data_IF_675575405737
#
_entry.id   IF_675575405737
#
_cell.length_a   1.000
_cell.length_b   1.000
_cell.length_c   1.000
_cell.angle_alpha   90.00
_cell.angle_beta   90.00
_cell.angle_gamma   90.00
#
_symmetry.space_group_name_H-M   'P 1'
#
loop_
_entity.id
_entity.type
_entity.pdbx_description
1 polymer ?
#
# COMPACT_ATOMS: atom_id res chain seq x y z
N UNK A 1 18.18 -8.52 16.01
CA UNK A 1 17.26 -8.32 15.06
C UNK A 1 15.41 -7.65 15.04
N UNK A 2 14.80 -7.57 15.97
CA UNK A 2 14.06 -6.99 15.79
C UNK A 2 14.12 -5.55 15.88
N UNK A 3 14.94 -5.11 16.62
CA UNK A 3 15.16 -3.14 16.73
C UNK A 3 15.69 -2.50 15.95
N UNK A 4 16.29 -3.23 14.76
CA UNK A 4 16.28 -2.72 12.79
C UNK A 4 15.06 -2.45 12.30
N UNK A 5 13.97 -3.07 12.84
CA UNK A 5 12.20 -3.35 12.06
C UNK A 5 11.64 -1.81 12.18
N UNK A 6 11.91 -1.31 13.76
CA UNK A 6 11.09 0.24 14.12
C UNK A 6 11.35 1.28 13.13
N UNK A 7 12.70 1.33 12.68
CA UNK A 7 13.24 2.21 11.58
C UNK A 7 12.59 2.08 10.39
N UNK A 8 11.73 1.49 9.43
CA UNK A 8 11.22 0.47 8.34
C UNK A 8 10.72 2.02 7.63
N UNK A 9 9.71 2.45 7.96
CA UNK A 9 9.58 3.58 8.03
C UNK A 9 10.08 5.03 7.84
N UNK A 10 11.46 5.42 8.71
CA UNK A 10 12.00 6.23 9.00
C UNK A 10 13.17 6.42 8.24
N UNK A 11 13.63 5.79 7.47
CA UNK A 11 15.36 5.49 7.16
C UNK A 11 15.37 7.10 6.44
N UNK A 12 16.05 7.72 7.44
CA UNK A 12 16.94 8.87 6.74
C UNK A 12 18.18 8.55 5.76
N UNK A 13 18.24 9.11 4.74
CA UNK A 13 18.77 9.41 3.49
C UNK A 13 20.10 8.85 3.91
N UNK A 14 20.60 9.28 4.65
CA UNK A 14 22.06 9.10 5.13
C UNK A 14 22.49 8.25 6.02
N UNK A 15 21.55 7.05 5.99
CA UNK A 15 22.27 5.47 6.33
C UNK A 15 21.81 4.43 5.35
N UNK A 16 22.86 4.73 4.44
CA UNK A 16 22.69 3.74 3.21
C UNK A 16 23.02 2.14 3.88
N UNK A 17 23.91 1.74 5.03
CA UNK A 17 23.88 0.82 5.77
C UNK A 17 22.83 -0.02 5.83
N UNK A 18 21.88 0.88 7.08
CA UNK A 18 20.69 0.71 7.18
C UNK A 18 19.61 0.67 6.40
N UNK A 19 19.72 1.04 5.43
CA UNK A 19 18.67 1.11 3.83
C UNK A 19 18.98 -0.62 3.43
N UNK A 20 20.19 -1.05 2.80
CA UNK A 20 20.49 -1.82 2.67
C UNK A 20 20.75 -3.21 3.48
N UNK A 21 20.37 -2.74 5.19
CA UNK A 21 20.28 -4.10 6.14
C UNK A 21 18.55 -4.38 6.15
N UNK A 22 18.03 -3.13 6.06
CA UNK A 22 16.38 -3.71 6.03
C UNK A 22 15.97 -3.86 4.70
N UNK A 23 16.72 -4.20 3.22
CA UNK A 23 16.29 -4.25 2.13
C UNK A 23 16.71 -5.99 2.13
N UNK A 24 18.22 -6.33 2.67
CA UNK A 24 18.16 -7.13 2.92
C UNK A 24 17.25 -8.48 3.38
N UNK A 25 17.49 -8.10 4.50
CA UNK A 25 16.40 -8.75 5.64
C UNK A 25 15.11 -9.33 5.38
N UNK A 26 14.46 -7.93 4.62
CA UNK A 26 12.99 -8.34 3.87
C UNK A 26 13.43 -9.13 2.81
N UNK A 27 14.17 -9.33 1.93
CA UNK A 27 14.66 -10.60 0.32
C UNK A 27 14.63 -11.67 1.68
N UNK A 28 15.77 -11.85 2.42
CA UNK A 28 16.07 -12.72 3.42
C UNK A 28 14.53 -13.84 3.69
N UNK A 29 13.72 -12.80 4.29
CA UNK A 29 12.50 -13.39 5.29
C UNK A 29 11.29 -13.71 3.78
N UNK A 30 11.25 -12.97 2.72
CA UNK A 30 10.66 -13.10 1.28
C UNK A 30 10.84 -14.72 0.76
N UNK A 31 11.86 -14.82 1.03
CA UNK A 31 12.56 -16.13 0.51
C UNK A 31 12.39 -17.36 1.42
N UNK A 32 12.10 -17.08 2.95
CA UNK A 32 12.44 -18.13 3.77
C UNK A 32 11.00 -18.01 4.52
N UNK A 33 9.72 -17.59 3.62
CA UNK A 33 8.28 -17.65 4.46
C UNK A 33 7.64 -18.97 4.80
N UNK A 34 8.18 -19.97 4.32
CA UNK A 34 7.41 -21.53 4.63
C UNK A 34 8.39 -22.14 5.87
N UNK A 35 9.32 -21.04 6.39
CA UNK A 35 9.48 -21.38 7.85
C UNK A 35 9.14 -20.67 8.43
N UNK A 36 8.34 -19.87 8.20
CA UNK A 36 7.68 -18.87 9.74
C UNK A 36 6.46 -19.28 10.10
N UNK A 37 6.63 -19.34 11.74
CA UNK A 37 5.46 -19.71 11.92
C UNK A 37 4.62 -18.56 12.69
N UNK A 38 3.58 -18.41 12.66
CA UNK A 38 2.18 -17.68 12.92
C UNK A 38 2.51 -17.24 14.54
N UNK A 39 3.07 -17.93 15.46
CA UNK A 39 2.42 -17.61 16.89
C UNK A 39 4.38 -17.78 17.29
N UNK A 40 5.12 -18.11 16.42
CA UNK A 40 6.43 -18.32 17.09
C UNK A 40 7.25 -16.36 16.84
N UNK A 41 6.66 -16.18 15.36
CA UNK A 41 7.06 -14.72 14.74
C UNK A 41 6.22 -13.61 14.25
N UNK A 42 5.32 -13.89 15.02
CA UNK A 42 3.97 -13.26 15.40
C UNK A 42 4.29 -11.63 15.39
N UNK A 43 5.73 -11.05 16.53
CA UNK A 43 6.04 -9.57 16.41
C UNK A 43 6.84 -9.25 15.68
N UNK A 44 7.48 -10.28 14.77
CA UNK A 44 8.51 -9.91 13.37
C UNK A 44 7.41 -9.57 12.77
N UNK A 45 5.84 -10.75 12.12
CA UNK A 45 4.97 -10.68 11.14
C UNK A 45 4.41 -9.11 11.31
N UNK A 46 4.15 -8.61 12.66
CA UNK A 46 3.30 -7.70 12.97
C UNK A 46 4.48 -6.46 12.25
N UNK A 47 5.18 -6.17 12.81
CA UNK A 47 6.49 -4.95 12.73
C UNK A 47 6.82 -5.19 10.89
N UNK A 48 6.99 -5.80 10.26
CA UNK A 48 6.67 -6.33 8.85
C UNK A 48 5.32 -5.76 8.03
N UNK A 49 4.16 -6.41 8.61
CA UNK A 49 3.29 -5.84 8.66
C UNK A 49 2.14 -4.58 8.49
N UNK A 50 3.17 -3.79 9.75
CA UNK A 50 3.01 -2.30 10.18
C UNK A 50 3.69 -1.27 9.53
N UNK A 51 4.81 -1.79 8.57
CA UNK A 51 5.12 -0.77 7.48
C UNK A 51 4.56 0.15 6.76
N UNK A 52 4.58 1.47 6.82
CA UNK A 52 4.12 2.16 5.80
C UNK A 52 4.43 2.32 4.78
N UNK A 53 3.99 1.63 3.48
CA UNK A 53 4.19 1.72 1.96
C UNK A 53 4.04 3.15 1.17
N UNK A 54 3.56 4.04 2.47
CA UNK A 54 3.73 5.91 1.83
C UNK A 54 4.86 6.53 1.83
N UNK A 55 5.57 5.78 3.34
CA UNK A 55 7.08 6.33 4.05
C UNK A 55 7.90 5.38 3.83
N UNK A 56 7.96 4.78 3.47
CA UNK A 56 9.58 3.97 2.69
C UNK A 56 9.46 4.13 1.35
N UNK A 57 10.63 3.95 0.85
CA UNK A 57 11.65 3.68 -0.11
C UNK A 57 10.65 2.72 -1.39
N UNK A 58 10.30 3.03 -2.34
CA UNK A 58 9.87 2.28 -3.64
C UNK A 58 10.19 0.83 -3.15
N UNK A 59 11.88 0.60 -3.36
CA UNK A 59 12.13 -0.92 -3.35
C UNK A 59 11.82 -2.01 -1.91
N UNK A 60 11.73 -0.87 -0.22
CA UNK A 60 11.08 -1.84 0.41
C UNK A 60 9.92 -1.49 0.40
N UNK A 61 9.06 -0.81 0.04
CA UNK A 61 7.05 -1.02 -0.30
C UNK A 61 6.86 -2.40 -1.15
N UNK A 62 8.02 -2.60 -2.65
CA UNK A 62 7.79 -3.82 -3.34
C UNK A 62 7.80 -5.03 -2.50
N UNK A 63 9.20 -5.05 -1.86
CA UNK A 63 9.76 -6.36 -0.65
C UNK A 63 8.66 -6.13 -0.04
N UNK A 64 8.37 -5.58 0.49
CA UNK A 64 6.66 -5.52 2.07
C UNK A 64 5.32 -5.91 1.28
N UNK A 65 5.14 -5.63 0.21
CA UNK A 65 4.03 -6.48 -0.43
C UNK A 65 4.75 -7.76 -0.87
N UNK A 66 5.55 -7.94 -1.68
CA UNK A 66 6.14 -9.29 -2.06
C UNK A 66 6.18 -10.44 -0.97
N UNK A 67 7.15 -9.77 0.09
CA UNK A 67 6.86 -10.42 1.01
C UNK A 67 4.93 -11.24 1.77
N UNK A 68 4.32 -10.36 1.93
CA UNK A 68 2.76 -10.26 2.13
C UNK A 68 1.93 -11.61 1.15
N UNK A 69 2.60 -11.18 -0.53
CA UNK A 69 2.19 -12.08 -1.36
C UNK A 69 2.77 -13.91 -1.00
N UNK A 70 4.22 -13.85 -1.10
CA UNK A 70 4.72 -14.91 -0.56
C UNK A 70 3.69 -15.84 1.02
N UNK A 71 4.07 -15.01 1.79
CA UNK A 71 3.08 -15.18 2.83
C UNK A 71 1.73 -16.17 2.54
N UNK A 72 1.26 -15.32 1.98
CA UNK A 72 -0.57 -15.66 1.40
C UNK A 72 -0.32 -17.12 0.85
N UNK A 73 0.50 -16.96 0.40
CA UNK A 73 0.54 -18.17 -0.73
C UNK A 73 0.80 -19.20 -0.04
N UNK A 74 1.59 -19.68 0.88
CA UNK A 74 2.21 -20.56 2.29
C UNK A 74 1.17 -20.63 3.32
N UNK A 75 0.49 -19.33 3.99
CA UNK A 75 0.20 -19.57 4.94
C UNK A 75 -1.72 -18.66 4.70
N UNK A 76 -2.48 -19.84 4.54
CA UNK A 76 -3.95 -19.10 4.31
C UNK A 76 -4.44 -18.87 5.63
N UNK A 77 -4.08 -19.37 6.49
CA UNK A 77 -4.39 -19.12 7.55
C UNK A 77 -5.44 -17.68 8.29
N UNK A 78 -5.10 -17.64 9.85
CA UNK A 78 -5.36 -16.18 10.38
C UNK A 78 -4.73 -15.00 10.07
N UNK A 79 -3.43 -15.00 9.15
CA UNK A 79 -2.69 -14.23 8.79
C UNK A 79 -3.53 -13.02 7.25
N UNK A 80 -4.39 -14.27 6.52
CA UNK A 80 -4.95 -13.85 5.36
C UNK A 80 -5.72 -12.61 5.71
N UNK A 81 -6.33 -12.44 6.92
CA UNK A 81 -7.43 -11.23 7.06
C UNK A 81 -5.60 -9.96 7.74
N UNK A 82 -5.19 -10.57 8.52
CA UNK A 82 -4.52 -9.07 8.23
C UNK A 82 -3.20 -9.27 7.65
N UNK A 83 -2.78 -9.44 6.62
CA UNK A 83 -2.15 -9.02 5.99
C UNK A 83 -3.41 -7.96 4.86
N UNK A 84 -4.44 -8.72 4.25
CA UNK A 84 -5.35 -7.78 3.60
C UNK A 84 -5.91 -6.70 4.09
N UNK A 85 -5.80 -5.94 5.48
CA UNK A 85 -6.15 -5.61 6.35
C UNK A 85 -5.17 -4.19 6.06
N UNK A 86 -3.68 -4.41 6.44
CA UNK A 86 -2.64 -3.86 5.85
C UNK A 86 -2.60 -2.81 4.78
N UNK A 87 -2.80 -3.87 3.72
CA UNK A 87 -2.95 -3.78 2.30
C UNK A 87 -4.45 -2.59 2.19
N UNK A 88 -5.71 -3.13 2.32
CA UNK A 88 -6.49 -2.41 1.98
C UNK A 88 -6.11 -0.66 3.08
N UNK A 89 -5.77 -0.58 4.69
CA UNK A 89 -5.36 0.69 5.24
C UNK A 89 -4.09 1.13 4.46
N UNK A 90 -3.52 0.69 3.45
CA UNK A 90 -2.70 1.19 2.26
C UNK A 90 -3.13 2.10 1.49
N UNK A 91 -4.35 2.10 1.10
CA UNK A 91 -5.07 2.60 0.31
C UNK A 91 -5.15 3.97 0.36
N UNK A 92 -5.06 4.61 1.59
CA UNK A 92 -5.37 5.77 2.51
C UNK A 92 -4.02 6.37 3.07
N UNK A 93 -2.99 7.54 2.72
CA UNK A 93 -2.57 7.64 3.26
C UNK A 93 -2.05 8.03 4.78
N UNK A 94 -1.10 8.06 5.38
CA UNK A 94 -0.94 8.18 6.94
C UNK A 94 -1.32 9.36 7.82
N UNK A 95 -1.90 8.85 8.68
CA UNK A 95 -2.43 10.12 9.55
C UNK A 95 -0.83 11.37 9.39
N UNK A 96 -1.02 12.50 9.06
CA UNK A 96 -0.10 13.86 9.12
C UNK A 96 0.38 13.77 7.42
N UNK A 97 0.10 12.83 6.54
CA UNK A 97 -0.08 13.28 5.39
C UNK A 97 -0.35 14.72 4.73
N UNK A 98 0.29 15.53 4.08
CA UNK A 98 -0.33 16.62 3.30
C UNK A 98 -1.49 16.70 2.99
N UNK A 99 -2.71 17.21 3.49
CA UNK A 99 -3.79 17.12 2.68
C UNK A 99 -4.15 18.03 1.02
N UNK A 100 -3.44 19.54 1.00
CA UNK A 100 -3.14 19.89 0.32
C UNK A 100 -2.50 19.01 -1.04
N UNK A 101 -1.43 18.17 -0.84
CA UNK A 101 -0.57 17.41 -2.12
C UNK A 101 -1.98 16.47 -2.25
N UNK A 102 -2.39 15.74 -1.47
CA UNK A 102 -3.20 14.25 -2.01
C UNK A 102 -4.55 15.12 -2.93
N UNK A 103 -4.67 16.34 -2.59
CA UNK A 103 -6.08 17.47 -3.06
C UNK A 103 -5.60 17.45 -4.88
N UNK A 104 -4.45 17.56 -4.35
CA UNK A 104 -3.45 18.44 -6.01
C UNK A 104 -3.41 16.65 -6.98
N UNK A 105 -3.28 15.94 -6.20
CA UNK A 105 -2.35 14.31 -7.11
C UNK A 105 -4.12 13.84 -7.32
N UNK A 106 -5.26 14.07 -6.74
CA UNK A 106 -6.54 13.49 -7.24
C UNK A 106 -7.13 14.80 -8.42
N UNK A 107 -6.80 16.06 -7.90
CA UNK A 107 -6.98 16.87 -9.22
C UNK A 107 -6.24 16.65 -10.47
N UNK A 108 -4.84 17.05 -10.39
CA UNK A 108 -4.03 16.28 -11.51
C UNK A 108 -4.90 14.94 -12.46
N UNK A 109 -4.70 13.63 -11.65
CA UNK A 109 -6.01 12.41 -11.82
C UNK A 109 -7.12 12.69 -12.47
N UNK A 110 -8.25 13.89 -12.04
CA UNK A 110 -9.04 13.89 -13.05
C UNK A 110 -9.76 14.54 -14.21
N UNK A 111 -8.41 15.95 -14.37
CA UNK A 111 -7.81 16.35 -15.28
C UNK A 111 -7.64 15.47 -16.69
N UNK A 112 -6.56 14.21 -16.27
CA UNK A 112 -5.60 14.08 -17.36
C UNK A 112 -6.63 12.69 -17.74
N UNK A 113 -8.12 12.51 -17.08
CA UNK A 113 -8.71 11.01 -17.33
C UNK A 113 -8.23 9.95 -17.84
N UNK A 114 -6.91 9.80 -17.71
CA UNK A 114 -6.65 8.78 -17.35
C UNK A 114 -6.54 7.58 -16.74
N UNK A 115 -7.24 6.59 -16.67
CA UNK A 115 -6.92 5.54 -15.53
C UNK A 115 -5.55 4.84 -15.54
N UNK A 116 -4.70 4.82 -14.40
CA UNK A 116 -3.67 4.03 -14.40
C UNK A 116 -3.25 2.97 -15.34
N UNK A 117 -2.64 3.39 -16.51
CA UNK A 117 -1.81 2.21 -17.31
C UNK A 117 -0.85 1.85 -16.82
N UNK A 118 -0.12 0.52 -16.24
CA UNK A 118 0.90 0.36 -15.98
C UNK A 118 1.92 0.70 -17.03
N UNK A 119 2.68 0.63 -16.82
CA UNK A 119 4.11 1.22 -17.70
C UNK A 119 4.12 2.06 -18.36
N UNK A 120 4.41 3.50 -18.69
CA UNK A 120 5.32 3.91 -19.65
C UNK A 120 6.95 4.27 -18.72
N UNK A 121 7.67 4.08 -18.98
CA UNK A 121 8.89 4.51 -18.44
C UNK A 121 9.03 6.15 -19.58
N UNK A 122 8.79 7.36 -18.65
CA UNK A 122 9.02 8.17 -19.24
C UNK A 122 10.75 9.01 -18.61
N UNK A 123 11.52 9.05 -19.60
CA UNK A 123 12.42 9.59 -19.19
C UNK A 123 12.37 11.08 -19.14
N UNK A 124 12.61 11.50 -17.76
CA UNK A 124 12.15 13.44 -17.98
C UNK A 124 13.59 14.05 -18.11
N UNK A 125 13.24 14.55 -18.97
CA UNK A 125 14.91 15.98 -18.88
C UNK A 125 14.95 16.54 -17.81
N UNK A 126 15.92 16.76 -17.03
CA UNK A 126 16.49 17.04 -16.11
C UNK A 126 16.65 18.83 -16.39
N UNK A 127 15.10 19.80 -16.36
CA UNK A 127 15.23 21.38 -16.14
C UNK A 127 16.03 21.41 -14.56
N UNK A 128 17.16 21.95 -14.14
CA UNK A 128 17.45 22.11 -12.74
C UNK A 128 16.57 24.03 -13.09
N UNK A 129 16.17 24.10 -12.18
CA UNK A 129 16.25 25.17 -11.00
C UNK A 129 15.02 25.88 -10.14
N UNK A 130 15.19 25.34 -8.82
CA UNK A 130 14.72 25.97 -7.83
C UNK A 130 15.14 25.88 -6.42
N UNK A 131 16.23 26.63 -5.96
CA UNK A 131 16.98 27.01 -4.56
C UNK A 131 15.79 27.62 -4.10
N UNK A 132 14.72 26.75 -3.33
CA UNK A 132 14.10 26.66 -1.79
C UNK A 132 15.06 26.29 -0.60
N UNK A 133 15.29 27.45 0.02
CA UNK A 133 16.03 26.83 1.59
C UNK A 133 14.74 26.24 2.52
N UNK A 134 15.12 24.91 2.99
CA UNK A 134 14.56 24.57 3.98
C UNK A 134 15.55 22.80 5.12
N UNK A 135 16.36 23.64 5.96
CA UNK A 135 17.05 22.75 6.46
C UNK A 135 16.33 22.32 7.49
N UNK A 136 15.64 21.01 6.97
CA UNK A 136 15.03 20.33 8.43
C UNK A 136 15.28 18.90 8.12
N UNK A 137 15.96 17.85 8.61
CA UNK A 137 15.91 16.19 8.53
C UNK A 137 14.17 15.76 7.87
N UNK A 138 14.33 15.74 6.53
CA UNK A 138 13.07 15.47 5.80
C UNK A 138 13.79 13.85 5.48
N UNK A 139 12.98 12.87 6.14
CA UNK A 139 13.09 11.30 5.35
C UNK A 139 12.62 11.81 4.11
N UNK A 140 13.05 10.35 3.31
CA UNK A 140 12.23 10.44 1.72
C UNK A 140 11.25 10.56 1.71
N UNK A 141 10.75 11.84 0.56
CA UNK A 141 9.49 12.68 0.23
C UNK A 141 8.05 11.44 0.23
N UNK A 142 7.65 11.67 0.85
CA UNK A 142 6.02 10.54 0.65
C UNK A 142 6.16 10.19 -0.83
N UNK A 143 5.28 8.97 -0.74
CA UNK A 143 5.48 8.64 -1.95
C UNK A 143 3.74 9.25 -2.85
N UNK A 144 3.66 9.16 -3.30
CA UNK A 144 2.26 10.00 -4.38
C UNK A 144 1.28 8.60 -4.04
N UNK A 145 0.19 9.00 -4.28
CA UNK A 145 -1.36 8.29 -4.17
C UNK A 145 -1.28 7.45 -5.60
N UNK A 146 -0.76 7.91 -6.55
CA UNK A 146 -1.25 6.83 -7.78
C UNK A 146 -0.05 5.71 -7.69
N UNK A 147 1.52 5.91 -7.59
CA UNK A 147 2.17 5.11 -6.82
C UNK A 147 1.85 3.80 -5.85
N UNK A 148 1.25 4.45 -4.75
CA UNK A 148 0.87 3.13 -3.71
C UNK A 148 0.00 2.45 -4.01
N UNK A 149 -1.09 3.45 -4.80
CA UNK A 149 -2.13 2.46 -5.17
C UNK A 149 -1.75 1.30 -6.23
N UNK A 150 -0.55 1.70 -7.56
CA UNK A 150 -0.23 0.34 -8.35
C UNK A 150 0.77 -0.62 -7.40
N UNK A 151 1.08 -0.81 -6.77
CA UNK A 151 2.00 -1.13 -6.03
C UNK A 151 0.74 -1.83 -4.90
N UNK A 152 -0.20 -1.51 -4.24
CA UNK A 152 -0.89 -2.32 -3.21
C UNK A 152 -1.88 -3.06 -4.34
N UNK A 153 -2.38 -2.58 -5.32
CA UNK A 153 -3.35 -3.35 -6.00
C UNK A 153 -3.24 -4.25 -7.08
N UNK A 154 -1.49 -4.10 -6.97
CA UNK A 154 -0.95 -5.56 -7.97
C UNK A 154 -0.87 -6.61 -6.67
N UNK A 155 -0.29 -6.32 -5.67
CA UNK A 155 -0.02 -6.83 -4.86
C UNK A 155 -1.84 -8.03 -4.30
N UNK A 156 -3.05 -6.88 -3.88
CA UNK A 156 -3.73 -7.45 -4.11
C UNK A 156 -4.13 -8.84 -5.11
N UNK A 157 -4.30 -8.24 -5.83
CA UNK A 157 -4.30 -8.67 -7.34
C UNK A 157 -3.43 -9.88 -7.50
N UNK A 158 -2.60 -9.91 -7.06
CA UNK A 158 -1.92 -11.59 -6.99
C UNK A 158 -2.37 -12.53 -6.56
N UNK A 159 -2.27 -11.76 -4.78
CA UNK A 159 -3.04 -12.15 -3.73
C UNK A 159 -4.45 -13.34 -4.21
N UNK A 160 -5.35 -12.78 -4.90
CA UNK A 160 -7.04 -13.06 -5.47
C UNK A 160 -6.41 -14.25 -6.19
N UNK A 161 -5.26 -14.16 -7.47
CA UNK A 161 -4.98 -15.37 -8.06
C UNK A 161 -4.39 -16.50 -7.46
N UNK A 162 -3.91 -16.34 -6.59
CA UNK A 162 -3.04 -17.54 -5.66
C UNK A 162 -4.02 -17.76 -4.72
N UNK A 163 -4.63 -17.16 -3.96
CA UNK A 163 -5.40 -17.57 -3.38
C UNK A 163 -7.16 -17.03 -3.49
N UNK A 164 -8.09 -17.62 -4.28
CA UNK A 164 -9.31 -16.79 -4.80
C UNK A 164 -10.09 -17.17 -3.51
N UNK A 165 -10.32 -18.00 -2.63
CA UNK A 165 -10.97 -17.80 -1.48
C UNK A 165 -11.06 -16.60 -0.28
N UNK A 166 -9.68 -15.87 -0.83
CA UNK A 166 -9.42 -14.34 0.07
C UNK A 166 -10.71 -13.57 -0.45
N UNK A 167 -11.03 -13.88 -1.30
CA UNK A 167 -12.09 -12.34 -2.37
C UNK A 167 -13.32 -12.18 -1.22
N UNK A 168 -13.54 -13.53 -0.40
CA UNK A 168 -14.70 -12.86 0.56
C UNK A 168 -14.05 -12.46 1.78
N UNK A 169 -12.97 -12.33 2.40
CA UNK A 169 -12.64 -11.98 3.05
C UNK A 169 -11.68 -10.61 3.16
N UNK A 170 -11.32 -10.50 1.33
CA UNK A 170 -11.27 -8.92 1.26
C UNK A 170 -12.88 -7.80 0.90
N UNK A 171 -13.27 -8.71 0.50
CA UNK A 171 -14.91 -7.87 0.49
C UNK A 171 -15.09 -7.22 1.53
N UNK A 172 -15.04 -8.51 2.77
CA UNK A 172 -15.46 -7.77 4.10
C UNK A 172 -14.65 -6.62 4.79
N UNK A 173 -13.31 -7.02 4.75
CA UNK A 173 -12.34 -6.05 4.36
C UNK A 173 -12.65 -4.75 3.83
N UNK A 174 -12.79 -4.25 2.47
CA UNK A 174 -13.11 -3.25 1.75
C UNK A 174 -14.30 -2.48 2.46
N UNK A 175 -15.20 -3.44 2.84
CA UNK A 175 -16.63 -2.79 3.09
C UNK A 175 -16.28 -2.41 4.52
N UNK A 176 -15.74 -2.73 5.72
CA UNK A 176 -15.71 -1.87 6.96
C UNK A 176 -14.34 -0.91 6.89
N UNK A 177 -13.62 -0.68 5.62
CA UNK A 177 -12.75 0.39 5.96
C UNK A 177 -13.24 1.33 4.88
N UNK A 178 -14.64 1.81 4.81
CA UNK A 178 -14.52 2.54 3.75
C UNK A 178 -14.86 3.59 4.54
N UNK A 179 -13.96 5.10 4.47
CA UNK A 179 -13.67 6.12 5.33
C UNK A 179 -15.29 6.38 5.68
N UNK A 180 -15.26 6.85 6.41
CA UNK A 180 -16.57 7.89 7.07
C UNK A 180 -17.24 8.99 6.32
N UNK A 181 -18.44 9.13 5.96
CA UNK A 181 -18.67 10.14 5.42
C UNK A 181 -18.44 11.82 5.86
N UNK A 182 -17.98 11.74 7.14
CA UNK A 182 -17.20 13.23 7.49
C UNK A 182 -15.84 13.43 7.20
N UNK A 183 -15.11 11.98 6.95
CA UNK A 183 -13.90 12.15 6.86
C UNK A 183 -13.90 13.17 5.33
N UNK A 184 -12.53 13.68 5.46
CA UNK A 184 -11.81 14.93 4.24
C UNK A 184 -12.13 14.12 3.14
N UNK A 185 -12.52 15.06 1.92
CA UNK A 185 -12.99 14.49 0.64
C UNK A 185 -11.85 13.77 -0.19
N UNK A 186 -10.76 14.50 0.12
CA UNK A 186 -9.93 13.76 -0.57
C UNK A 186 -9.37 11.87 -0.80
N UNK A 187 -9.61 11.81 1.15
CA UNK A 187 -9.36 10.31 1.62
C UNK A 187 -10.68 9.44 1.03
N UNK A 188 -11.88 10.23 1.27
CA UNK A 188 -13.02 9.24 0.51
C UNK A 188 -12.39 8.90 -1.02
N UNK A 189 -12.55 10.06 -1.68
CA UNK A 189 -11.99 9.89 -3.12
C UNK A 189 -10.92 8.91 -3.46
N UNK A 190 -9.90 9.12 -2.64
CA UNK A 190 -8.44 8.42 -3.12
C UNK A 190 -8.50 6.71 -2.63
N UNK A 191 -9.71 6.75 -1.32
CA UNK A 191 -9.99 5.33 -1.10
C UNK A 191 -10.98 4.45 -1.95
N UNK A 192 -11.72 4.95 -2.38
CA UNK A 192 -12.54 5.02 -3.75
C UNK A 192 -12.15 4.31 -4.62
N UNK A 193 -10.91 5.25 -5.27
CA UNK A 193 -9.98 5.20 -6.23
C UNK A 193 -9.54 3.63 -6.65
N UNK A 194 -8.62 3.91 -5.30
CA UNK A 194 -7.83 2.83 -4.88
C UNK A 194 -9.04 0.94 -5.14
N UNK A 195 -10.02 1.73 -4.42
CA UNK A 195 -10.83 0.68 -4.39
C UNK A 195 -11.68 -0.42 -5.74
N UNK A 196 -11.77 0.76 -6.57
CA UNK A 196 -12.44 0.63 -7.99
C UNK A 196 -11.29 0.09 -8.91
N UNK A 197 -9.90 0.83 -8.86
CA UNK A 197 -9.03 0.52 -9.58
C UNK A 197 -9.00 -1.49 -9.22
N UNK A 198 -8.91 -1.89 -7.93
CA UNK A 198 -9.10 -3.19 -7.60
C UNK A 198 -9.91 -3.86 -8.41
N UNK A 199 -10.97 -3.87 -8.51
CA UNK A 199 -12.10 -4.37 -8.77
C UNK A 199 -12.22 -4.56 -10.88
N UNK A 200 -11.64 -3.42 -11.13
CA UNK A 200 -11.43 -3.33 -12.81
C UNK A 200 -10.51 -4.66 -12.99
N UNK A 201 -9.29 -5.23 -12.02
CA UNK A 201 -8.61 -6.05 -12.43
C UNK A 201 -9.52 -7.44 -12.88
N UNK A 202 -8.95 -8.24 -13.58
CA UNK A 202 -9.60 -9.25 -14.06
C UNK A 202 -9.54 -10.25 -12.61
N UNK A 203 -8.95 -10.23 -11.61
CA UNK A 203 -9.10 -11.20 -10.06
C UNK A 203 -9.96 -10.40 -9.24
N UNK A 204 -10.33 -9.16 -9.45
CA UNK A 204 -11.12 -8.42 -8.54
C UNK A 204 -12.11 -8.50 -8.77
N UNK A 205 -13.16 -8.71 -10.56
CA UNK A 205 -13.85 -8.46 -10.92
C UNK A 205 -15.07 -8.84 -10.10
N UNK A 206 -14.83 -10.24 -9.76
CA UNK A 206 -15.74 -11.35 -8.25
C UNK A 206 -16.07 -9.87 -7.30
N UNK A 207 -15.69 -9.23 -6.66
CA UNK A 207 -15.82 -8.14 -5.82
C UNK A 207 -16.36 -7.08 -6.25
N UNK A 208 -16.79 -6.44 -7.31
CA UNK A 208 -17.20 -4.90 -7.87
C UNK A 208 -18.82 -5.11 -7.82
N UNK A 209 -19.62 -5.88 -7.63
CA UNK A 209 -21.61 -5.73 -7.49
C UNK A 209 -21.03 -5.90 -5.95
N UNK A 210 -20.39 -6.79 -4.84
CA UNK A 210 -20.23 -6.16 -3.63
C UNK A 210 -19.99 -4.94 -3.34
N UNK A 211 -18.97 -4.21 -3.69
CA UNK A 211 -18.08 -3.06 -3.41
C UNK A 211 -19.20 -1.99 -3.61
N UNK A 212 -20.01 -1.88 -4.90
CA UNK A 212 -20.83 -1.04 -5.46
C UNK A 212 -21.97 -0.70 -4.42
N UNK A 213 -22.27 -1.90 -4.30
CA UNK A 213 -23.76 -2.04 -3.38
C UNK A 213 -23.55 -1.23 -1.83
N UNK A 214 -22.06 -2.13 -1.30
CA UNK A 214 -21.81 -1.54 -0.21
C UNK A 214 -21.48 0.12 0.24
N UNK A 215 -20.83 0.94 -0.87
CA UNK A 215 -20.70 2.45 -1.50
C UNK A 215 -21.63 2.90 -1.50
N UNK A 216 -22.93 2.27 -2.43
CA UNK A 216 -24.06 3.29 -2.44
C UNK A 216 -24.87 3.03 -0.99
N UNK A 217 -25.07 2.12 -0.15
CA UNK A 217 -25.37 2.05 1.21
C UNK A 217 -24.63 3.30 2.15
N UNK A 218 -24.01 3.10 1.83
CA UNK A 218 -22.62 4.06 2.90
C UNK A 218 -23.23 5.54 2.63
N UNK A 219 -23.08 5.66 1.43
CA UNK A 219 -23.77 7.15 0.72
C UNK A 219 -25.18 7.36 1.22
N UNK A 220 -26.00 6.55 1.30
CA UNK A 220 -27.49 6.65 1.44
C UNK A 220 -27.76 6.86 2.88
N UNK A 221 -27.12 6.27 3.69
CA UNK A 221 -27.23 6.16 5.29
C UNK A 221 -26.41 7.31 6.14
#
# INVERSE_FOLDING_TARGET
MLEHLDGLSTATPGDENTYLHKRLMLEVLGENVSSLDERLHEELLRRVMGTSLWLCHEDIARLVVQFCVNLMSTHTGSMLATCLEMLVESFLPPRGYPAGRLEDELETFMRSGQSPSPMRNSSVDMDEDSSARGDGDLGPPPRSAAETTVIVVGAITQILTLVPLSATVLRGVLLRRIPHKTAVKARQCQYLRAAFALVETPAGRPLRDGLLRGVLRHLLD
#
